data_IF_036169090294
#
_entry.id   IF_036169090294
#
_cell.length_a   1.000
_cell.length_b   1.000
_cell.length_c   1.000
_cell.angle_alpha   90.00
_cell.angle_beta   90.00
_cell.angle_gamma   90.00
#
_symmetry.space_group_name_H-M   'P 1'
#
loop_
_entity.id
_entity.type
_entity.pdbx_description
1 polymer ?
#
# COMPACT_ATOMS: atom_id res chain seq x y z
N UNK A 1 -1.50 -2.19 -7.98
CA UNK A 1 -1.90 -2.85 -6.87
C UNK A 1 -1.46 -4.60 -7.20
N UNK A 2 -0.95 -5.18 -6.19
CA UNK A 2 -0.18 -6.49 -6.44
C UNK A 2 -1.76 -7.85 -6.00
N UNK A 3 -1.21 -8.98 -6.67
CA UNK A 3 -2.09 -10.16 -6.36
C UNK A 3 -1.79 -10.02 -4.62
N UNK A 4 -3.43 -10.72 -4.72
CA UNK A 4 -3.50 -10.62 -3.03
C UNK A 4 -3.12 -10.17 -2.15
N UNK A 5 -3.25 -8.38 -2.43
CA UNK A 5 -3.22 -7.86 -1.13
C UNK A 5 -4.87 -6.99 -0.83
N UNK A 6 -4.81 -7.13 0.18
CA UNK A 6 -5.98 -7.13 1.05
C UNK A 6 -5.62 -5.06 1.62
N UNK A 7 -6.87 -4.56 1.21
CA UNK A 7 -6.84 -3.37 1.63
C UNK A 7 -8.07 -3.17 2.40
N UNK A 8 -8.56 -2.80 3.80
CA UNK A 8 -9.23 -2.57 4.45
C UNK A 8 -9.84 -1.16 3.94
N UNK A 9 -11.26 -0.85 4.75
CA UNK A 9 -11.99 0.03 4.67
C UNK A 9 -11.49 1.28 4.96
N UNK A 10 -11.40 2.44 4.13
CA UNK A 10 -11.06 3.72 4.75
C UNK A 10 -9.89 3.83 4.45
N UNK A 11 -8.83 3.00 3.83
CA UNK A 11 -7.65 3.38 3.64
C UNK A 11 -7.42 4.37 1.87
N UNK A 12 -6.63 5.40 2.47
CA UNK A 12 -5.96 5.81 1.15
C UNK A 12 -4.70 5.48 0.87
N UNK A 13 -4.64 5.48 -0.41
CA UNK A 13 -3.26 4.77 -0.88
C UNK A 13 -3.17 5.75 -2.43
N UNK A 14 -1.82 6.94 -2.02
CA UNK A 14 -1.43 7.84 -3.07
C UNK A 14 -1.55 7.10 -4.69
N UNK A 15 -1.80 8.06 -5.62
CA UNK A 15 -1.43 7.98 -6.64
C UNK A 15 0.06 7.85 -7.15
N UNK A 16 -0.10 6.52 -8.50
CA UNK A 16 1.16 6.04 -8.86
C UNK A 16 2.10 5.37 -7.45
N UNK A 17 1.65 4.97 -6.35
CA UNK A 17 1.64 4.25 -5.66
C UNK A 17 1.48 2.59 -6.06
N UNK A 18 2.36 1.58 -5.59
CA UNK A 18 2.54 0.19 -5.78
C UNK A 18 2.55 -0.29 -5.05
N UNK A 19 1.17 -0.77 -4.45
CA UNK A 19 0.83 -1.92 -3.29
C UNK A 19 1.70 -3.44 -3.87
N UNK A 20 2.53 -4.03 -2.78
CA UNK A 20 3.32 -5.42 -3.35
C UNK A 20 2.09 -6.15 -3.31
N UNK A 21 2.30 -7.79 -3.59
CA UNK A 21 2.20 -9.18 -3.24
C UNK A 21 1.37 -9.47 -1.59
N UNK A 22 0.66 -10.31 -1.33
CA UNK A 22 0.32 -10.36 0.18
C UNK A 22 0.27 -8.92 0.78
N UNK A 23 0.72 -7.86 0.06
CA UNK A 23 0.26 -6.27 1.21
C UNK A 23 -0.87 -6.16 2.17
N UNK A 24 -0.99 -6.14 2.97
CA UNK A 24 -1.98 -5.69 4.43
C UNK A 24 -2.09 -4.40 4.51
N UNK A 25 -3.17 -3.74 4.53
CA UNK A 25 -3.58 -1.83 4.47
C UNK A 25 -4.60 -2.15 4.64
N UNK A 26 -3.79 -1.31 5.96
CA UNK A 26 -4.85 -1.24 7.66
C UNK A 26 -6.02 -0.64 7.28
N UNK A 27 -7.30 -0.51 7.76
CA UNK A 27 -8.21 0.41 7.57
C UNK A 27 -7.99 1.54 7.92
N UNK A 28 -8.35 2.82 7.86
CA UNK A 28 -7.96 4.51 7.65
C UNK A 28 -6.18 4.59 7.71
N UNK A 29 -5.17 3.85 6.74
CA UNK A 29 -4.49 3.72 6.71
C UNK A 29 -3.85 4.97 5.66
N UNK A 30 -3.15 5.78 5.70
CA UNK A 30 -2.74 7.09 5.03
C UNK A 30 -1.19 6.59 4.04
N UNK A 31 -1.14 6.22 2.55
CA UNK A 31 -0.04 5.87 1.99
C UNK A 31 0.57 6.96 1.20
N UNK A 32 1.76 7.23 1.22
CA UNK A 32 2.13 8.87 0.09
C UNK A 32 1.86 7.98 -1.66
N UNK A 33 1.86 8.32 -2.10
CA UNK A 33 1.80 8.61 -3.17
C UNK A 33 3.23 8.59 -4.15
N UNK A 34 3.39 8.01 -5.13
CA UNK A 34 4.68 7.20 -5.78
C UNK A 34 5.65 6.39 -4.62
N UNK A 35 5.12 5.60 -3.93
CA UNK A 35 5.46 4.86 -2.97
C UNK A 35 5.48 3.16 -3.19
N UNK A 36 6.31 1.78 -2.59
CA UNK A 36 6.04 1.07 -2.80
C UNK A 36 5.50 0.44 -1.57
N UNK A 37 4.74 0.00 -1.55
CA UNK A 37 3.81 -0.41 -0.46
C UNK A 37 3.83 -1.94 -0.15
N UNK A 38 4.72 -2.43 0.73
CA UNK A 38 4.80 -3.81 0.97
C UNK A 38 4.54 -4.02 2.60
N UNK A 39 4.10 -5.83 2.45
CA UNK A 39 4.61 -6.54 4.09
C UNK A 39 2.86 -6.69 4.61
N UNK A 40 2.59 -6.69 5.69
CA UNK A 40 1.52 -7.18 6.53
C UNK A 40 1.57 -7.34 7.89
N UNK A 41 1.43 -5.94 8.41
CA UNK A 41 1.11 -4.58 7.59
C UNK A 41 2.00 -4.18 6.99
N UNK A 42 1.11 -3.69 5.93
CA UNK A 42 1.68 -3.08 4.89
C UNK A 42 2.47 -1.64 5.13
N UNK A 43 3.69 -1.19 4.76
CA UNK A 43 4.14 0.10 4.77
C UNK A 43 4.54 0.26 3.69
N UNK A 44 4.70 1.81 3.22
CA UNK A 44 5.96 2.41 1.94
C UNK A 44 7.63 2.11 2.88
N UNK A 45 8.44 1.42 1.76
CA UNK A 45 9.18 1.11 2.17
C UNK A 45 10.20 1.69 0.73
N UNK A 46 9.87 2.06 0.18
CA UNK A 46 10.58 2.46 -1.10
C UNK A 46 9.81 3.54 -2.06
N UNK A 47 10.12 4.60 -2.36
CA UNK A 47 9.74 5.55 -3.57
C UNK A 47 10.00 4.98 -4.85
N UNK A 48 9.18 4.99 -5.29
CA UNK A 48 9.16 4.40 -7.01
C UNK A 48 9.21 5.60 -7.79
N UNK A 49 10.76 6.00 -7.84
CA UNK A 49 11.51 6.93 -8.40
C UNK A 49 12.05 6.05 -9.13
#
# INVERSE_FOLDING_TARGET
>A
MGMNAVVMDGAVIGENSIVGASAFVKAKAEMPANYLIVGSPAKAIRETQ
#
